data_IF_580097205291
#
_entry.id   IF_580097205291
#
_cell.length_a   1.000
_cell.length_b   1.000
_cell.length_c   1.000
_cell.angle_alpha   90.00
_cell.angle_beta   90.00
_cell.angle_gamma   90.00
#
_symmetry.space_group_name_H-M   'P 1'
#
loop_
_entity.id
_entity.type
_entity.pdbx_description
1 polymer ?
#
# COMPACT_ATOMS: atom_id res chain seq x y z
N UNK A 1 19.50 -72.83 1.26
CA UNK A 1 18.96 -71.26 0.36
C UNK A 1 18.68 -70.09 1.82
N UNK A 2 19.20 -69.46 1.89
CA UNK A 2 19.23 -67.97 2.60
C UNK A 2 18.66 -66.78 1.96
N UNK A 3 17.35 -66.75 2.23
CA UNK A 3 16.37 -65.59 1.69
C UNK A 3 16.70 -64.47 2.69
N UNK A 4 17.45 -63.00 2.03
CA UNK A 4 18.38 -62.01 2.64
C UNK A 4 16.82 -61.02 2.62
N UNK A 5 16.37 -60.53 4.13
CA UNK A 5 15.05 -60.00 4.58
C UNK A 5 15.89 -58.20 4.54
N UNK A 6 15.22 -57.62 3.38
CA UNK A 6 15.70 -55.91 3.50
C UNK A 6 14.36 -55.57 4.21
N UNK A 7 14.96 -54.83 4.69
CA UNK A 7 14.24 -53.71 5.42
C UNK A 7 13.87 -52.46 4.92
N UNK A 8 13.08 -52.49 4.15
CA UNK A 8 12.47 -50.90 3.63
C UNK A 8 11.99 -50.04 4.52
N UNK A 9 13.22 -48.99 4.72
CA UNK A 9 12.57 -48.07 5.79
C UNK A 9 11.45 -46.92 4.83
N UNK A 10 10.76 -46.71 5.77
CA UNK A 10 8.91 -45.94 5.36
C UNK A 10 9.95 -44.07 5.19
N UNK A 11 9.56 -43.91 3.86
CA UNK A 11 9.99 -42.63 3.52
C UNK A 11 8.83 -41.92 4.52
N UNK A 12 9.27 -40.85 5.56
CA UNK A 12 8.34 -40.28 6.08
C UNK A 12 8.16 -39.28 5.33
N UNK A 13 6.97 -39.00 4.89
CA UNK A 13 6.25 -37.58 3.75
C UNK A 13 6.21 -36.78 4.78
N UNK A 14 7.04 -35.93 4.77
CA UNK A 14 6.75 -34.87 5.38
C UNK A 14 5.39 -33.99 5.40
N UNK A 15 4.49 -33.76 6.08
CA UNK A 15 3.83 -33.08 5.67
C UNK A 15 3.73 -31.49 5.52
N UNK A 16 3.19 -30.84 4.19
CA UNK A 16 3.19 -29.57 3.09
C UNK A 16 2.96 -28.83 3.92
N UNK A 17 2.50 -28.49 4.94
CA UNK A 17 1.74 -27.85 6.18
C UNK A 17 2.06 -26.59 6.80
N UNK A 18 3.39 -26.06 6.03
CA UNK A 18 4.27 -24.44 6.45
C UNK A 18 4.32 -23.47 4.80
N UNK A 19 3.16 -23.43 4.27
CA UNK A 19 3.12 -22.14 3.03
C UNK A 19 1.72 -21.24 3.77
N UNK A 20 1.86 -20.87 5.09
CA UNK A 20 1.42 -20.33 5.37
C UNK A 20 1.76 -18.88 5.35
N UNK A 21 1.59 -18.02 3.75
CA UNK A 21 2.21 -17.52 3.14
C UNK A 21 2.00 -15.73 4.68
N UNK A 22 3.17 -15.82 4.79
CA UNK A 22 3.18 -14.26 5.93
C UNK A 22 2.04 -13.41 5.32
N UNK A 23 1.03 -13.57 6.45
CA UNK A 23 -0.20 -12.49 6.14
C UNK A 23 0.28 -11.63 6.17
N UNK A 24 1.25 -10.09 5.64
CA UNK A 24 1.46 -8.57 5.84
C UNK A 24 -0.03 -8.27 6.25
N UNK A 25 0.01 -7.86 7.55
CA UNK A 25 -1.25 -7.33 8.37
C UNK A 25 -1.96 -6.31 7.28
N UNK A 26 -2.29 -6.22 5.92
CA UNK A 26 -3.11 -5.57 5.30
C UNK A 26 -3.99 -4.90 5.73
N UNK A 27 -3.78 -3.72 6.47
CA UNK A 27 -5.11 -3.15 7.36
C UNK A 27 -6.26 -2.33 5.96
N UNK A 28 -6.90 -2.06 6.14
CA UNK A 28 -8.09 -1.07 4.87
C UNK A 28 -8.50 -0.06 5.78
N UNK A 29 -9.07 1.24 5.80
CA UNK A 29 -9.70 2.31 6.03
C UNK A 29 -10.33 3.25 5.04
N UNK A 30 -11.21 3.71 5.40
CA UNK A 30 -12.22 4.14 4.32
C UNK A 30 -11.98 5.51 3.81
N UNK A 31 -12.10 6.07 2.64
CA UNK A 31 -11.59 7.48 2.50
C UNK A 31 -12.51 8.60 2.76
N UNK A 32 -12.16 9.32 3.43
CA UNK A 32 -13.59 10.42 3.93
C UNK A 32 -14.05 11.55 3.48
N UNK A 33 -13.01 11.41 2.29
CA UNK A 33 -13.32 12.21 0.82
C UNK A 33 -14.30 11.69 -0.43
N UNK A 34 -14.33 10.00 -0.38
CA UNK A 34 -14.13 9.45 -1.02
C UNK A 34 -15.03 7.72 0.03
N UNK A 35 -16.07 7.91 0.76
CA UNK A 35 -16.17 6.83 1.29
C UNK A 35 -16.73 5.47 0.23
N UNK A 36 -17.06 5.34 -0.61
CA UNK A 36 -17.48 4.14 -1.42
C UNK A 36 -15.77 3.58 -2.11
N UNK A 37 -14.82 4.04 -1.30
CA UNK A 37 -13.46 3.29 -1.26
C UNK A 37 -12.55 3.21 0.06
N UNK A 38 -11.47 2.54 0.12
CA UNK A 38 -10.84 2.32 0.86
C UNK A 38 -9.00 2.02 0.79
N UNK A 39 -8.48 2.42 1.35
CA UNK A 39 -6.83 2.71 1.09
C UNK A 39 -6.16 1.58 2.26
N UNK A 40 -5.48 0.72 1.74
CA UNK A 40 -4.57 -0.26 2.30
C UNK A 40 -2.97 0.23 3.13
N UNK A 41 -2.27 -0.33 4.39
CA UNK A 41 -1.26 -0.19 4.52
C UNK A 41 -0.34 0.09 3.58
N UNK A 42 -0.54 -1.07 2.32
CA UNK A 42 0.28 -1.70 1.55
C UNK A 42 -0.09 -0.06 0.03
N UNK A 43 -0.44 0.64 0.33
CA UNK A 43 -0.72 1.56 -0.81
C UNK A 43 -1.36 0.87 -2.28
N UNK A 44 -2.75 0.35 -1.75
CA UNK A 44 -3.81 -0.10 -2.32
C UNK A 44 -5.22 0.54 -2.40
N UNK A 45 -5.58 1.23 -3.48
CA UNK A 45 -7.00 1.96 -2.99
C UNK A 45 -7.58 0.51 -4.07
N UNK A 46 -9.22 0.77 -3.22
CA UNK A 46 -10.45 -0.49 -3.50
C UNK A 46 -11.03 0.34 -3.67
N UNK A 47 -12.38 -0.19 -4.48
CA UNK A 47 -13.66 0.37 -4.33
C UNK A 47 -14.70 -0.94 -3.29
N UNK A 48 -15.51 -0.22 -2.41
CA UNK A 48 -15.75 -1.47 -1.18
C UNK A 48 -16.66 -1.96 -1.62
N UNK A 49 -17.60 -1.41 -2.53
CA UNK A 49 -18.91 -2.40 -3.21
C UNK A 49 -18.40 -3.77 -3.78
N UNK A 50 -17.51 -3.66 -4.53
CA UNK A 50 -16.88 -4.57 -5.29
C UNK A 50 -15.63 -5.19 -5.10
N UNK A 51 -15.01 -4.88 -3.80
CA UNK A 51 -13.77 -5.14 -3.78
C UNK A 51 -12.44 -4.74 -4.93
N UNK A 52 -12.72 -4.22 -5.74
CA UNK A 52 -11.93 -4.02 -7.31
C UNK A 52 -10.82 -2.88 -6.49
N UNK A 53 -9.51 -3.65 -6.29
CA UNK A 53 -8.58 -2.77 -6.68
C UNK A 53 -8.49 -1.54 -7.57
N UNK A 54 -8.04 -0.42 -7.91
CA UNK A 54 -8.09 0.94 -9.14
C UNK A 54 -7.18 0.73 -9.27
N UNK A 55 -6.43 0.78 -10.35
CA UNK A 55 -5.41 1.32 -11.58
C UNK A 55 -5.07 2.82 -10.88
N UNK A 56 -4.05 3.10 -10.92
CA UNK A 56 -3.28 4.32 -10.39
C UNK A 56 -2.35 4.49 -11.39
N UNK A 57 -1.94 5.90 -11.71
CA UNK A 57 -1.24 6.77 -12.78
C UNK A 57 0.05 7.19 -11.73
N UNK A 58 1.21 7.06 -12.45
CA UNK A 58 2.59 7.16 -11.78
C UNK A 58 2.33 8.68 -12.58
N UNK A 59 2.93 10.01 -11.89
CA UNK A 59 3.30 11.27 -11.75
C UNK A 59 4.65 11.63 -11.99
N UNK A 60 5.34 12.17 -12.24
CA UNK A 60 6.37 12.76 -12.01
C UNK A 60 7.15 13.19 -10.41
N UNK A 61 6.00 13.22 -9.67
CA UNK A 61 6.59 13.10 -8.10
C UNK A 61 5.45 12.55 -6.99
N UNK A 62 4.87 11.65 -8.18
CA UNK A 62 3.81 10.80 -6.65
C UNK A 62 2.76 9.81 -7.48
N UNK A 63 2.61 8.37 -7.27
CA UNK A 63 1.59 7.75 -7.52
C UNK A 63 0.01 8.54 -7.11
N UNK A 64 -0.88 8.54 -8.15
CA UNK A 64 -1.99 9.41 -8.49
C UNK A 64 -3.22 8.25 -8.65
N UNK A 65 -4.41 8.23 -8.16
CA UNK A 65 -5.65 7.73 -8.05
C UNK A 65 -6.71 8.84 -8.60
N UNK A 66 -7.84 8.16 -9.44
CA UNK A 66 -8.85 9.14 -9.92
C UNK A 66 -10.14 8.30 -8.44
N UNK A 67 -10.65 9.00 -8.06
CA UNK A 67 -12.01 8.76 -7.35
C UNK A 67 -13.29 9.21 -7.37
N UNK A 68 -13.98 8.42 -7.86
CA UNK A 68 -15.66 8.69 -8.09
C UNK A 68 -16.74 9.68 -7.26
N UNK A 69 -16.86 10.60 -7.39
CA UNK A 69 -17.89 11.04 -6.00
C UNK A 69 -19.10 11.11 -6.49
N UNK A 70 -19.44 10.42 -7.76
CA UNK A 70 -20.89 10.55 -7.95
C UNK A 70 -20.98 11.41 -8.82
N UNK A 71 -22.18 12.54 -8.40
CA UNK A 71 -22.65 13.80 -8.91
C UNK A 71 -21.59 14.76 -8.53
N UNK A 72 -20.64 15.10 -8.03
CA UNK A 72 -19.66 15.69 -7.49
C UNK A 72 -18.16 15.70 -8.31
N UNK A 73 -19.00 14.58 -9.62
CA UNK A 73 -17.42 14.73 -10.43
C UNK A 73 -16.10 13.67 -9.69
N UNK A 74 -14.95 13.45 -10.59
CA UNK A 74 -13.80 12.37 -9.73
C UNK A 74 -13.05 13.83 -8.74
N UNK A 75 -12.45 13.18 -7.94
CA UNK A 75 -11.50 13.84 -7.68
C UNK A 75 -9.71 12.95 -7.78
N UNK A 76 -8.74 13.62 -7.60
CA UNK A 76 -7.50 12.95 -7.76
C UNK A 76 -6.74 13.30 -6.23
N UNK A 77 -6.27 12.33 -5.65
CA UNK A 77 -5.57 12.32 -4.79
C UNK A 77 -4.07 11.34 -4.84
N UNK A 78 -2.86 11.77 -4.58
CA UNK A 78 -1.51 11.16 -4.25
C UNK A 78 -1.58 9.87 -3.05
N UNK A 79 -1.67 9.25 -3.61
CA UNK A 79 -1.92 7.62 -2.81
C UNK A 79 -1.18 7.51 -1.40
N UNK A 80 0.43 7.76 -1.32
CA UNK A 80 0.82 8.33 -0.22
C UNK A 80 -0.28 9.26 0.75
N UNK A 81 -0.52 10.11 0.45
CA UNK A 81 -1.12 11.44 1.08
C UNK A 81 -2.79 10.27 1.71
N UNK A 82 -3.58 9.83 0.88
CA UNK A 82 -4.38 8.39 1.35
C UNK A 82 -4.05 7.49 2.35
N UNK A 83 -2.71 6.94 2.13
CA UNK A 83 -2.37 6.16 3.58
C UNK A 83 -1.94 6.87 4.68
N UNK A 84 -1.31 7.98 4.53
CA UNK A 84 -0.72 8.92 5.70
C UNK A 84 -2.20 9.17 6.43
N UNK A 85 -2.79 9.92 5.69
CA UNK A 85 -4.31 10.42 6.50
C UNK A 85 -5.00 9.15 6.96
N UNK A 86 -5.15 8.21 6.53
CA UNK A 86 -6.30 7.39 6.98
C UNK A 86 -5.96 6.27 7.58
N UNK A 87 -4.62 6.72 7.93
CA UNK A 87 -3.30 5.63 9.35
C UNK A 87 -2.92 6.93 10.07
N UNK A 88 -3.56 8.08 10.07
CA UNK A 88 -2.89 9.01 11.49
C UNK A 88 -1.93 9.54 11.46
N UNK A 89 -1.26 9.31 10.52
CA UNK A 89 0.22 10.39 10.40
C UNK A 89 -0.07 11.54 9.89
N UNK A 90 -0.71 12.16 11.03
CA UNK A 90 -0.39 13.80 11.36
C UNK A 90 0.97 14.70 10.87
N UNK A 91 0.95 15.55 9.55
CA UNK A 91 1.65 16.86 9.75
C UNK A 91 1.07 17.75 10.06
N UNK A 92 2.69 18.88 10.77
CA UNK A 92 1.79 20.04 11.31
C UNK A 92 2.69 21.41 9.71
N UNK A 93 1.66 22.19 9.96
CA UNK A 93 2.11 23.31 8.70
C UNK A 93 3.69 23.08 8.81
N UNK A 94 4.40 23.21 7.42
CA UNK A 94 5.75 23.36 6.95
C UNK A 94 6.11 21.98 6.72
N UNK A 95 5.60 21.14 7.14
CA UNK A 95 5.89 19.61 6.77
C UNK A 95 4.92 19.31 5.72
N UNK A 96 5.67 17.80 5.27
CA UNK A 96 5.36 16.96 3.86
C UNK A 96 5.67 15.58 4.25
N UNK A 97 4.72 14.99 3.97
CA UNK A 97 5.16 13.04 3.88
C UNK A 97 6.44 12.96 2.80
N UNK A 98 7.06 12.12 2.79
CA UNK A 98 8.39 11.83 2.45
C UNK A 98 8.43 10.09 2.74
N UNK A 99 9.64 9.65 1.53
CA UNK A 99 9.84 8.29 1.16
C UNK A 99 11.00 7.95 2.05
N UNK A 100 10.95 6.79 3.05
CA UNK A 100 12.06 6.58 3.85
C UNK A 100 13.23 6.28 3.09
N UNK A 101 12.49 4.99 1.66
CA UNK A 101 13.76 4.45 0.73
C UNK A 101 14.00 5.38 -0.21
N UNK A 102 13.57 6.56 -0.69
CA UNK A 102 13.17 7.23 -1.48
C UNK A 102 12.59 7.21 -2.88
N UNK A 103 11.82 5.92 -2.67
CA UNK A 103 11.20 5.25 -3.77
C UNK A 103 10.01 5.82 -3.58
N UNK A 104 9.15 6.71 -4.77
CA UNK A 104 7.89 7.23 -4.70
C UNK A 104 6.66 6.08 -5.32
N UNK A 105 7.09 4.98 -5.58
CA UNK A 105 6.43 4.07 -6.24
C UNK A 105 5.76 3.00 -4.88
N UNK A 106 6.71 2.91 -3.97
CA UNK A 106 6.79 2.40 -2.53
C UNK A 106 5.74 3.26 -1.45
N UNK A 107 4.08 3.28 -1.57
CA UNK A 107 3.27 3.81 -1.12
C UNK A 107 3.24 3.29 0.53
N UNK A 108 3.73 2.06 0.74
CA UNK A 108 3.68 1.36 2.00
C UNK A 108 3.40 2.48 2.85
N UNK A 109 2.67 1.86 4.05
CA UNK A 109 2.71 3.26 5.29
C UNK A 109 4.01 3.03 6.12
N UNK A 110 5.01 1.73 6.51
CA UNK A 110 5.96 1.68 6.97
C UNK A 110 7.15 2.43 5.75
N UNK A 111 6.99 2.58 4.85
CA UNK A 111 7.36 3.62 4.15
C UNK A 111 7.71 5.22 4.16
N UNK A 112 6.38 5.23 4.71
CA UNK A 112 5.99 6.91 4.79
C UNK A 112 7.16 7.62 6.08
N UNK A 113 7.27 8.43 5.77
CA UNK A 113 7.93 9.38 7.31
C UNK A 113 7.27 11.27 7.33
N UNK A 114 7.15 11.75 8.18
CA UNK A 114 6.72 12.90 7.86
C UNK A 114 8.66 13.97 7.77
N UNK A 115 8.46 15.14 6.95
CA UNK A 115 9.90 15.48 7.05
C UNK A 115 9.49 17.26 6.88
N UNK A 116 10.50 17.99 7.37
CA UNK A 116 10.44 19.51 6.96
C UNK A 116 10.39 19.50 5.87
N UNK A 117 9.85 20.73 5.33
CA UNK A 117 9.63 21.56 3.74
C UNK A 117 10.83 22.13 3.84
N UNK A 118 11.83 21.62 3.10
CA UNK A 118 12.81 22.40 3.21
C UNK A 118 13.27 24.05 1.97
N UNK A 119 13.26 24.99 2.42
CA UNK A 119 13.12 26.53 1.77
C UNK A 119 14.12 25.79 0.09
N UNK A 120 14.66 24.88 0.21
CA UNK A 120 15.54 24.61 -1.02
C UNK A 120 14.70 23.88 -2.20
N UNK A 121 13.95 23.39 -1.65
CA UNK A 121 12.80 22.59 -2.66
C UNK A 121 12.15 24.10 -3.41
N UNK A 122 12.86 24.21 -4.66
CA UNK A 122 11.86 25.21 -5.58
C UNK A 122 10.45 25.33 -5.62
N UNK A 123 9.85 26.13 -5.47
CA UNK A 123 8.62 26.68 -4.95
C UNK A 123 7.82 26.40 -6.33
N UNK A 124 8.54 26.10 -7.61
CA UNK A 124 7.82 25.77 -9.00
C UNK A 124 7.44 24.23 -8.98
N UNK A 125 6.04 23.76 -8.75
CA UNK A 125 5.70 22.69 -9.59
C UNK A 125 3.76 22.73 -9.60
N UNK A 126 3.42 23.76 -8.61
CA UNK A 126 1.86 23.79 -8.00
C UNK A 126 1.09 24.89 -9.03
N UNK A 127 1.41 24.74 -9.94
CA UNK A 127 0.70 26.45 -11.27
C UNK A 127 -0.51 25.37 -11.16
N UNK A 128 -1.91 25.69 -10.55
CA UNK A 128 -3.03 25.01 -11.37
C UNK A 128 -3.45 25.09 -12.47
#
# INVERSE_FOLDING_TARGET
>A
MSYKCMAHTPTVTEPLASRVGEHSNERWQVIPDAPAYEVSTLGRVRRIDSGNVISTKLKPYCREVRLSRGSEGPIYRAVHVLVANAFGLKRSSGERYSFRNRDRYDCRLSNLAVSPVTPDYPARAFRR
#
